data_IF_161334721102
#
_entry.id   IF_161334721102
#
_cell.length_a   1.000
_cell.length_b   1.000
_cell.length_c   1.000
_cell.angle_alpha   90.00
_cell.angle_beta   90.00
_cell.angle_gamma   90.00
#
_symmetry.space_group_name_H-M   'P 1'
#
loop_
_entity.id
_entity.type
_entity.pdbx_description
1 polymer ?
#
# COMPACT_ATOMS: atom_id res chain seq x y z
N UNK A 1 20.61 -14.37 -9.35
CA UNK A 1 19.18 -14.37 -9.37
C UNK A 1 18.52 -12.90 -9.17
N UNK A 2 18.69 -12.29 -10.60
CA UNK A 2 17.79 -11.32 -11.25
C UNK A 2 15.97 -11.21 -10.75
N UNK A 3 15.47 -10.30 -10.84
CA UNK A 3 13.95 -9.76 -10.85
C UNK A 3 13.50 -8.66 -10.03
N UNK A 4 14.61 -7.46 -11.14
CA UNK A 4 13.57 -5.88 -10.72
C UNK A 4 12.30 -6.03 -11.35
N UNK A 5 11.59 -6.43 -10.62
CA UNK A 5 10.17 -6.16 -10.74
C UNK A 5 9.97 -4.69 -10.51
N UNK A 6 9.00 -3.99 -10.99
CA UNK A 6 8.85 -2.79 -10.51
C UNK A 6 8.02 -2.67 -9.56
N UNK A 7 8.02 -1.92 -8.75
CA UNK A 7 7.33 -1.60 -7.55
C UNK A 7 5.66 -2.14 -7.83
N UNK A 8 5.17 -1.57 -8.79
CA UNK A 8 3.79 -1.51 -9.40
C UNK A 8 3.52 -3.22 -9.49
N UNK A 9 4.16 -3.79 -10.27
CA UNK A 9 4.05 -4.98 -10.59
C UNK A 9 4.12 -6.33 -8.99
N UNK A 10 5.16 -5.43 -8.09
CA UNK A 10 5.14 -6.06 -6.68
C UNK A 10 3.79 -5.70 -6.36
N UNK A 11 3.23 -4.89 -6.36
CA UNK A 11 1.63 -4.28 -5.55
C UNK A 11 0.65 -5.12 -6.31
N UNK A 12 0.59 -5.75 -7.94
CA UNK A 12 -0.35 -6.54 -8.50
C UNK A 12 -0.58 -7.71 -7.66
N UNK A 13 0.87 -7.88 -7.48
CA UNK A 13 1.39 -9.38 -6.95
C UNK A 13 0.89 -9.67 -5.95
N UNK A 14 0.51 -8.78 -5.19
CA UNK A 14 0.27 -8.76 -3.41
C UNK A 14 -1.15 -8.63 -3.54
N UNK A 15 -2.11 -8.34 -4.52
CA UNK A 15 -3.25 -8.01 -4.95
C UNK A 15 -3.97 -6.90 -3.79
N UNK A 16 -3.02 -5.46 -4.49
CA UNK A 16 -2.92 -4.46 -3.90
C UNK A 16 -3.04 -3.69 -5.34
N UNK A 17 -4.08 -2.74 -5.60
CA UNK A 17 -4.62 -1.95 -6.75
C UNK A 17 -3.39 -0.51 -6.48
N UNK A 18 -2.31 -0.44 -7.25
CA UNK A 18 -1.24 0.55 -7.70
C UNK A 18 -2.13 2.16 -7.55
N UNK A 19 -3.08 1.98 -8.67
CA UNK A 19 -3.80 3.15 -8.70
C UNK A 19 -4.75 3.56 -8.16
N UNK A 20 -5.33 3.08 -7.28
CA UNK A 20 -5.71 3.74 -6.00
C UNK A 20 -5.01 3.92 -4.82
N UNK A 21 -3.90 3.15 -4.55
CA UNK A 21 -2.82 3.33 -3.61
C UNK A 21 -2.15 4.68 -3.86
N UNK A 22 -1.83 4.90 -5.18
CA UNK A 22 -1.11 6.20 -5.37
C UNK A 22 -2.00 7.37 -5.80
N UNK A 23 -2.85 7.65 -5.88
CA UNK A 23 -4.26 8.51 -5.96
C UNK A 23 -4.35 8.94 -4.28
N UNK A 24 -4.66 8.09 -3.31
CA UNK A 24 -5.24 8.48 -1.60
C UNK A 24 -3.66 8.85 -1.41
N UNK A 25 -2.63 7.89 -1.67
CA UNK A 25 -1.59 8.33 -0.29
C UNK A 25 0.13 8.26 -1.15
N UNK A 26 -0.43 9.59 -2.22
CA UNK A 26 0.71 9.59 -3.17
C UNK A 26 2.23 9.73 -1.98
N UNK A 27 2.40 10.42 -0.84
CA UNK A 27 3.16 10.55 -0.18
C UNK A 27 3.96 8.77 -0.08
N UNK A 28 3.23 8.38 0.62
CA UNK A 28 3.60 6.90 1.43
C UNK A 28 3.64 5.99 0.04
N UNK A 29 3.32 5.99 -1.18
CA UNK A 29 3.73 5.09 -2.09
C UNK A 29 5.00 5.77 -2.66
N UNK A 30 5.38 7.16 -2.81
CA UNK A 30 6.56 7.15 -3.04
C UNK A 30 8.00 7.41 -2.27
N UNK A 31 7.82 7.17 -0.91
CA UNK A 31 8.83 6.83 0.32
C UNK A 31 8.83 4.83 -0.15
N UNK A 32 7.45 4.66 -0.06
CA UNK A 32 7.66 2.97 -0.40
C UNK A 32 8.58 2.51 -1.57
N UNK A 33 8.50 3.65 -2.84
CA UNK A 33 8.79 3.01 -3.97
C UNK A 33 10.30 3.23 -3.96
N UNK A 34 11.10 4.29 -2.98
CA UNK A 34 12.10 4.11 -3.14
C UNK A 34 12.32 3.50 -2.17
N UNK A 35 11.91 2.95 -1.36
CA UNK A 35 12.43 1.72 0.01
C UNK A 35 12.94 0.68 -0.51
N UNK A 36 11.70 0.29 -2.13
CA UNK A 36 11.63 -0.35 -2.46
C UNK A 36 13.01 -0.68 -3.53
N UNK A 37 12.83 0.69 -4.44
CA UNK A 37 14.64 1.43 -4.83
C UNK A 37 15.79 0.34 -4.05
N UNK A 38 15.62 0.49 -2.82
CA UNK A 38 16.69 0.23 -2.63
C UNK A 38 17.39 -1.35 -2.00
N UNK A 39 15.92 -1.99 -1.94
CA UNK A 39 15.99 -3.56 -1.71
C UNK A 39 15.04 -4.29 -2.32
N UNK A 40 15.52 -5.74 -2.60
CA UNK A 40 14.88 -6.77 -3.40
C UNK A 40 13.47 -7.14 -2.58
N UNK A 41 12.64 -7.12 -3.44
CA UNK A 41 11.25 -7.59 -2.61
C UNK A 41 10.55 -8.39 -1.79
N UNK A 42 11.31 -9.31 -1.48
CA UNK A 42 11.37 -9.93 -0.50
C UNK A 42 12.09 -9.75 0.95
N UNK A 43 12.95 -8.73 0.89
CA UNK A 43 13.53 -7.81 2.10
C UNK A 43 12.68 -7.08 2.11
N UNK A 44 12.16 -6.30 1.20
CA UNK A 44 10.56 -4.92 1.46
C UNK A 44 9.76 -5.37 2.08
N UNK A 45 9.52 -6.79 1.47
CA UNK A 45 7.66 -6.98 2.11
C UNK A 45 8.39 -8.01 3.97
N UNK A 46 9.36 -8.40 4.19
CA UNK A 46 9.59 -8.56 5.44
C UNK A 46 9.75 -7.05 6.01
N UNK A 47 10.61 -6.34 6.11
CA UNK A 47 10.42 -4.94 6.40
C UNK A 47 9.02 -3.98 6.75
N UNK A 48 8.20 -4.35 5.79
CA UNK A 48 7.15 -3.48 5.41
C UNK A 48 5.99 -4.32 5.55
N UNK A 49 6.26 -5.55 5.72
CA UNK A 49 4.59 -6.72 5.97
C UNK A 49 3.87 -5.91 7.69
N UNK A 50 4.17 -4.98 8.18
CA UNK A 50 3.04 -4.57 9.02
C UNK A 50 2.72 -3.47 8.26
N UNK A 51 3.01 -2.43 7.37
CA UNK A 51 2.41 -1.52 6.12
C UNK A 51 1.64 -2.29 5.07
N UNK A 52 2.24 -3.46 4.83
CA UNK A 52 1.41 -4.10 3.41
C UNK A 52 0.02 -4.40 3.65
N UNK A 53 0.12 -5.14 4.97
CA UNK A 53 -1.52 -6.00 5.58
C UNK A 53 -2.53 -5.12 5.43
N UNK A 54 -2.34 -3.68 5.79
CA UNK A 54 -3.35 -2.92 6.04
C UNK A 54 -3.69 -2.29 4.60
N UNK A 55 -2.52 -2.06 4.09
CA UNK A 55 -2.84 -1.96 2.77
C UNK A 55 -3.24 -2.56 1.75
N UNK A 56 -3.27 -3.80 1.47
CA UNK A 56 -3.88 -4.79 1.30
C UNK A 56 -5.29 -4.67 1.23
N UNK A 57 -5.67 -4.67 2.41
CA UNK A 57 -7.04 -4.61 3.12
C UNK A 57 -7.92 -3.70 2.44
N UNK A 58 -6.91 -2.44 2.04
CA UNK A 58 -7.25 -0.59 1.66
C UNK A 58 -7.74 -0.71 0.69
N UNK A 59 -6.66 -1.63 -0.20
CA UNK A 59 -6.62 -1.17 -1.36
C UNK A 59 -6.55 -2.19 -2.25
N UNK A 60 -7.59 -3.22 -2.01
CA UNK A 60 -7.81 -4.65 -2.33
C UNK A 60 -7.78 -4.43 -4.04
N UNK A 61 -7.19 -5.16 -5.25
CA UNK A 61 -7.21 -5.20 -6.43
C UNK A 61 -8.55 -6.56 -6.86
N UNK A 62 -9.69 -6.29 -6.76
CA UNK A 62 -10.80 -6.45 -7.01
C UNK A 62 -11.04 -7.01 -8.42
N UNK A 63 -10.62 -7.62 -9.33
CA UNK A 63 -10.52 -8.19 -10.13
C UNK A 63 -11.78 -7.35 -11.11
N UNK A 64 -12.86 -7.31 -10.33
CA UNK A 64 -14.29 -6.50 -10.43
C UNK A 64 -13.84 -4.90 -10.42
N UNK A 65 -14.46 -4.06 -11.24
CA UNK A 65 -14.64 -2.72 -11.02
C UNK A 65 -13.22 -1.60 -10.61
N UNK A 66 -12.71 -1.32 -12.22
CA UNK A 66 -12.64 0.28 -11.82
C UNK A 66 -14.17 0.78 -11.27
N UNK A 67 -13.90 1.83 -10.79
CA UNK A 67 -14.62 3.04 -9.92
C UNK A 67 -15.49 3.13 -8.83
N UNK A 68 -15.34 3.14 -7.82
CA UNK A 68 -15.64 4.13 -6.60
C UNK A 68 -15.27 4.34 -5.82
N UNK A 69 -15.11 6.11 -5.42
CA UNK A 69 -14.55 6.49 -4.04
C UNK A 69 -14.95 6.15 -2.77
N UNK A 70 -14.24 5.91 -2.09
CA UNK A 70 -14.71 6.40 -0.54
C UNK A 70 -13.74 6.50 0.25
N UNK A 71 -12.83 7.53 0.90
CA UNK A 71 -12.92 8.19 1.88
C UNK A 71 -12.44 7.96 3.23
N UNK A 72 -12.28 9.36 4.59
CA UNK A 72 -10.93 9.06 5.23
C UNK A 72 -11.12 8.25 6.63
N UNK A 73 -10.22 7.63 7.10
CA UNK A 73 -10.80 6.96 8.41
C UNK A 73 -10.17 8.23 9.51
N UNK A 74 -11.67 8.75 9.97
CA UNK A 74 -11.44 9.82 11.04
C UNK A 74 -11.57 9.29 12.38
N UNK A 75 -10.26 10.20 12.72
CA UNK A 75 -9.82 10.26 13.91
C UNK A 75 -10.56 9.60 15.51
N UNK A 76 -10.00 9.08 16.25
CA UNK A 76 -9.48 8.28 17.68
C UNK A 76 -9.64 9.14 18.59
N UNK A 77 -9.96 10.59 19.06
CA UNK A 77 -9.84 11.31 19.61
C UNK A 77 -10.47 10.31 21.28
N UNK A 78 -9.37 10.08 22.17
CA UNK A 78 -9.61 9.63 23.50
C UNK A 78 -10.77 10.78 24.42
N UNK A 79 -12.00 10.58 24.79
CA UNK A 79 -12.52 11.37 25.82
C UNK A 79 -12.23 11.20 26.90
N UNK A 80 -11.38 11.67 27.76
CA UNK A 80 -10.71 12.30 29.24
C UNK A 80 -12.21 12.20 29.84
N UNK A 81 -12.58 11.85 30.66
CA UNK A 81 -13.64 12.12 31.24
C UNK A 81 -13.04 12.21 33.15
N UNK A 82 -13.00 13.54 33.32
CA UNK A 82 -13.20 14.16 34.85
C UNK A 82 -12.46 13.55 36.12
#
# INVERSE_FOLDING_TARGET
MENDQSFEAYLISKKIDSSKFKLEEKSLYDALQSDFDQMNANSFTQQKLFLINPLRRKYLLDTTAALSVAKPKTVFKPKIQK
#
